data_IF_835004215592
#
_entry.id   IF_835004215592
#
_cell.length_a   1.000
_cell.length_b   1.000
_cell.length_c   1.000
_cell.angle_alpha   90.00
_cell.angle_beta   90.00
_cell.angle_gamma   90.00
#
_symmetry.space_group_name_H-M   'P 1'
#
loop_
_entity.id
_entity.type
_entity.pdbx_description
1 polymer ?
#
# COMPACT_ATOMS: atom_id res chain seq x y z
N UNK A 1 36.27 -38.93 8.98
CA UNK A 1 36.19 -37.81 8.93
C UNK A 1 35.41 -38.08 10.71
N UNK A 2 36.40 -36.98 11.70
CA UNK A 2 35.72 -37.02 12.86
C UNK A 2 34.54 -35.87 12.91
N UNK A 3 33.36 -35.38 13.55
CA UNK A 3 32.25 -35.05 13.05
C UNK A 3 32.88 -34.01 14.40
N UNK A 4 32.97 -32.59 13.99
CA UNK A 4 33.37 -31.59 15.02
C UNK A 4 32.34 -31.04 15.62
N UNK A 5 30.94 -31.39 15.34
CA UNK A 5 29.97 -31.27 16.21
C UNK A 5 29.37 -31.43 17.24
N UNK A 6 29.34 -30.80 18.41
CA UNK A 6 28.87 -31.21 19.72
C UNK A 6 27.99 -32.50 19.45
N UNK A 7 27.76 -33.40 20.24
CA UNK A 7 26.82 -34.60 20.31
C UNK A 7 25.36 -33.87 20.55
N UNK A 8 24.54 -33.99 20.10
CA UNK A 8 22.96 -33.66 19.93
C UNK A 8 22.39 -35.09 20.75
N UNK A 9 20.85 -34.49 21.11
CA UNK A 9 20.12 -35.33 21.67
C UNK A 9 19.30 -36.28 20.42
N UNK A 10 18.74 -37.37 20.12
CA UNK A 10 17.79 -37.29 19.08
C UNK A 10 16.51 -36.55 19.55
N UNK A 11 16.01 -35.81 18.73
CA UNK A 11 14.60 -35.47 18.86
C UNK A 11 13.71 -36.48 18.42
N UNK A 12 12.27 -36.61 19.52
CA UNK A 12 11.22 -37.62 19.46
C UNK A 12 10.75 -36.47 17.81
N UNK A 13 10.50 -38.16 17.46
CA UNK A 13 9.83 -38.66 15.92
C UNK A 13 8.08 -38.08 15.79
N UNK A 14 7.85 -37.27 14.99
CA UNK A 14 6.58 -36.76 15.03
C UNK A 14 5.43 -38.52 15.11
N UNK A 15 4.41 -38.68 15.64
CA UNK A 15 3.23 -39.77 15.42
C UNK A 15 3.18 -39.78 13.94
N UNK A 16 3.00 -41.20 13.46
CA UNK A 16 2.32 -41.59 12.20
C UNK A 16 1.79 -40.75 11.75
N UNK A 17 0.44 -40.16 12.29
CA UNK A 17 -0.71 -39.51 12.22
C UNK A 17 0.16 -37.65 11.45
N UNK A 18 0.65 -37.71 12.83
CA UNK A 18 1.48 -35.95 12.38
C UNK A 18 2.28 -35.85 11.61
N UNK A 19 2.76 -37.27 11.30
CA UNK A 19 3.42 -37.12 9.91
C UNK A 19 2.91 -36.95 8.78
N UNK A 20 1.49 -38.03 8.53
CA UNK A 20 1.30 -37.39 7.30
C UNK A 20 0.42 -36.07 7.30
N UNK A 21 -0.13 -36.01 8.62
CA UNK A 21 -0.32 -34.40 8.44
C UNK A 21 0.55 -33.09 8.10
N UNK A 22 1.60 -33.29 8.47
CA UNK A 22 2.48 -32.70 7.80
C UNK A 22 3.08 -32.64 6.14
N UNK A 23 2.61 -34.35 5.64
CA UNK A 23 3.28 -34.42 4.18
C UNK A 23 1.84 -33.90 3.69
N UNK A 24 0.67 -33.70 3.64
CA UNK A 24 -0.85 -33.58 3.20
C UNK A 24 -0.18 -31.63 3.36
N UNK A 25 0.26 -31.13 4.86
CA UNK A 25 0.40 -30.05 4.35
C UNK A 25 1.41 -28.92 3.13
N UNK A 26 2.41 -30.27 3.30
CA UNK A 26 3.33 -29.98 2.27
C UNK A 26 2.81 -30.10 0.58
N UNK A 27 1.77 -30.87 0.41
CA UNK A 27 1.51 -31.35 -0.70
C UNK A 27 0.80 -30.14 -0.86
N UNK A 28 -0.43 -29.68 0.09
CA UNK A 28 -1.36 -28.70 0.31
C UNK A 28 -0.50 -26.98 -0.75
N UNK A 29 0.64 -26.80 -0.01
CA UNK A 29 1.47 -25.96 -0.38
C UNK A 29 2.38 -26.15 -1.46
N UNK A 30 2.95 -27.11 -1.97
CA UNK A 30 3.44 -27.22 -3.15
C UNK A 30 1.87 -27.14 -4.10
N UNK A 31 0.80 -27.50 -4.21
CA UNK A 31 -0.24 -27.47 -5.08
C UNK A 31 -0.45 -25.64 -5.33
N UNK A 32 -0.33 -24.98 -4.65
CA UNK A 32 -1.01 -23.53 -4.20
C UNK A 32 0.55 -23.04 -4.80
N UNK A 33 1.60 -23.40 -4.57
CA UNK A 33 2.96 -22.84 -5.27
C UNK A 33 2.56 -22.73 -6.64
N UNK A 34 2.15 -23.81 -7.43
CA UNK A 34 1.88 -24.74 -8.98
C UNK A 34 0.68 -23.82 -9.14
N UNK A 35 -0.24 -24.10 -8.54
CA UNK A 35 -1.61 -22.59 -9.04
C UNK A 35 -1.01 -21.32 -9.45
N UNK A 36 -0.32 -20.92 -8.11
CA UNK A 36 -0.25 -19.17 -8.31
C UNK A 36 0.97 -19.33 -9.29
N UNK A 37 1.29 -20.07 -9.39
CA UNK A 37 2.65 -20.22 -10.87
C UNK A 37 1.37 -20.20 -12.32
N UNK A 38 0.63 -20.90 -12.55
CA UNK A 38 0.18 -21.29 -13.65
C UNK A 38 -1.03 -19.79 -13.38
N UNK A 39 -1.92 -19.19 -12.55
CA UNK A 39 -2.63 -17.89 -12.73
C UNK A 39 -1.76 -16.94 -13.12
N UNK A 40 -0.62 -16.80 -12.30
CA UNK A 40 0.34 -15.53 -12.70
C UNK A 40 0.90 -16.03 -14.42
N UNK A 41 1.30 -16.69 -14.59
CA UNK A 41 1.54 -17.14 -15.91
C UNK A 41 0.58 -16.48 -17.24
N UNK A 42 -0.81 -16.44 -16.32
CA UNK A 42 -2.11 -16.27 -17.40
C UNK A 42 -1.77 -14.79 -17.27
N UNK A 43 -2.01 -13.84 -15.91
CA UNK A 43 -1.74 -12.77 -15.70
C UNK A 43 -0.68 -11.86 -16.26
N UNK A 44 0.53 -12.54 -16.13
CA UNK A 44 2.14 -12.10 -17.07
C UNK A 44 1.45 -11.28 -18.39
N UNK A 45 0.49 -11.90 -19.14
CA UNK A 45 0.14 -10.83 -20.35
C UNK A 45 -1.18 -10.41 -20.48
N UNK A 46 -1.47 -10.11 -19.15
CA UNK A 46 -2.49 -9.25 -19.10
C UNK A 46 -2.56 -7.89 -18.78
N UNK A 47 -1.07 -8.25 -17.88
CA UNK A 47 -0.52 -6.13 -16.89
C UNK A 47 -1.16 -5.92 -16.14
N UNK A 48 -1.86 -7.03 -15.49
CA UNK A 48 -2.02 -7.24 -14.12
C UNK A 48 -1.06 -6.78 -13.35
N UNK A 49 -0.73 -5.70 -12.08
CA UNK A 49 0.35 -5.40 -11.40
C UNK A 49 0.48 -6.51 -10.34
N UNK A 50 1.70 -7.42 -10.46
CA UNK A 50 2.34 -8.60 -9.71
C UNK A 50 2.10 -8.32 -8.39
N UNK A 51 2.34 -7.21 -7.99
CA UNK A 51 2.39 -7.08 -6.25
C UNK A 51 0.61 -7.67 -5.69
N UNK A 52 -0.01 -8.42 -6.55
CA UNK A 52 -1.08 -9.06 -5.81
C UNK A 52 -0.63 -10.79 -5.65
N UNK A 53 0.19 -11.33 -6.24
CA UNK A 53 0.77 -12.79 -6.52
C UNK A 53 1.39 -13.18 -4.95
N UNK A 54 2.03 -12.07 -4.40
CA UNK A 54 2.96 -12.59 -3.02
C UNK A 54 2.53 -12.55 -1.74
N UNK A 55 0.89 -11.57 -2.08
CA UNK A 55 0.19 -11.55 -0.70
C UNK A 55 -1.05 -12.52 -0.30
N UNK A 56 -1.15 -13.22 -1.28
CA UNK A 56 -1.88 -14.32 -1.54
C UNK A 56 -1.59 -15.87 -1.00
N UNK A 57 -0.14 -16.02 -1.23
CA UNK A 57 0.54 -17.62 -0.54
C UNK A 57 1.29 -17.32 1.02
N UNK A 58 1.51 -16.30 1.23
CA UNK A 58 2.03 -16.27 2.29
C UNK A 58 1.15 -15.42 3.64
N UNK A 59 0.36 -14.80 3.23
CA UNK A 59 -0.28 -14.46 4.04
C UNK A 59 -1.63 -14.90 5.17
N UNK A 60 -2.23 -16.19 4.65
CA UNK A 60 -2.99 -17.37 5.03
C UNK A 60 -2.66 -18.76 5.60
N UNK A 61 -1.20 -19.15 5.58
CA UNK A 61 -0.86 -20.43 6.23
C UNK A 61 0.33 -20.04 7.07
N UNK A 62 0.45 -21.33 7.80
CA UNK A 62 1.16 -22.09 8.31
C UNK A 62 2.49 -21.48 7.30
N UNK A 63 3.96 -21.06 8.33
CA UNK A 63 5.13 -20.90 7.17
C UNK A 63 5.23 -22.16 6.57
N UNK A 64 5.31 -22.14 5.20
CA UNK A 64 6.04 -23.15 4.47
C UNK A 64 6.87 -24.19 4.65
N UNK A 65 6.77 -24.57 4.70
CA UNK A 65 7.57 -26.18 5.09
C UNK A 65 9.24 -25.78 4.07
N UNK A 66 9.99 -26.14 4.84
CA UNK A 66 11.35 -26.27 4.28
C UNK A 66 11.79 -26.32 2.95
N UNK A 67 11.20 -27.39 2.19
CA UNK A 67 11.19 -27.84 0.79
C UNK A 67 10.14 -26.85 -0.27
N UNK A 68 9.52 -26.78 0.26
CA UNK A 68 8.41 -25.33 -0.58
C UNK A 68 8.96 -24.57 -0.56
N UNK A 69 10.11 -23.80 -0.25
CA UNK A 69 10.60 -22.58 -0.46
C UNK A 69 11.83 -22.46 -1.71
N UNK A 70 12.60 -23.44 -1.55
CA UNK A 70 13.07 -23.87 -2.52
C UNK A 70 12.77 -23.99 -4.20
N UNK A 71 11.62 -24.87 -4.32
CA UNK A 71 10.77 -24.68 -5.39
C UNK A 71 9.82 -23.72 -5.81
N UNK A 72 9.30 -22.67 -4.76
CA UNK A 72 8.56 -21.81 -4.92
C UNK A 72 9.64 -21.02 -5.60
N UNK A 73 10.83 -20.52 -4.87
CA UNK A 73 11.84 -19.81 -6.07
C UNK A 73 12.29 -20.53 -7.22
N UNK A 74 12.52 -21.47 -7.43
CA UNK A 74 12.75 -22.07 -8.98
C UNK A 74 11.68 -21.95 -10.09
N UNK A 75 10.36 -21.78 -9.12
CA UNK A 75 9.70 -21.32 -10.02
C UNK A 75 8.61 -20.00 -10.28
N UNK A 76 9.12 -19.28 -9.57
CA UNK A 76 9.13 -18.06 -9.35
C UNK A 76 10.04 -17.24 -10.37
N UNK A 77 11.32 -17.62 -10.86
CA UNK A 77 12.02 -16.66 -11.29
C UNK A 77 13.03 -18.17 -11.90
N UNK A 78 12.84 -17.93 -13.03
CA UNK A 78 13.65 -19.22 -14.15
C UNK A 78 13.95 -17.95 -14.98
N UNK A 79 15.62 -18.35 -14.97
CA UNK A 79 16.53 -17.72 -16.40
C UNK A 79 16.19 -16.32 -16.70
N UNK A 80 16.12 -15.54 -15.13
CA UNK A 80 15.59 -14.09 -15.00
C UNK A 80 14.22 -13.68 -15.64
N UNK A 81 13.62 -15.07 -15.74
CA UNK A 81 12.13 -14.56 -16.26
C UNK A 81 11.25 -15.15 -14.93
N UNK A 82 9.87 -13.93 -14.78
CA UNK A 82 9.30 -14.29 -13.93
C UNK A 82 8.14 -15.35 -14.69
N UNK A 83 7.66 -16.57 -13.63
CA UNK A 83 7.51 -17.95 -13.96
C UNK A 83 7.95 -18.57 -15.88
N UNK A 84 9.25 -18.24 -15.95
CA UNK A 84 9.63 -18.42 -17.11
C UNK A 84 9.26 -17.65 -18.37
N UNK A 85 8.47 -16.70 -18.66
CA UNK A 85 7.37 -15.91 -19.22
C UNK A 85 7.68 -14.63 -19.46
N UNK A 86 7.73 -13.81 -18.64
CA UNK A 86 8.00 -12.38 -18.51
C UNK A 86 9.41 -11.77 -18.67
N UNK A 87 10.00 -11.16 -18.97
CA UNK A 87 11.32 -10.57 -17.86
C UNK A 87 10.78 -9.64 -17.29
N UNK A 88 11.98 -9.40 -16.03
CA UNK A 88 12.13 -8.66 -15.13
C UNK A 88 11.46 -7.14 -15.84
N UNK A 89 12.16 -6.69 -16.74
CA UNK A 89 12.28 -5.54 -17.25
C UNK A 89 10.35 -5.45 -17.85
N UNK A 90 10.13 -6.66 -18.60
CA UNK A 90 8.70 -6.12 -19.02
C UNK A 90 7.35 -6.36 -18.16
N UNK A 91 7.41 -7.06 -16.83
CA UNK A 91 6.99 -7.21 -15.56
C UNK A 91 6.59 -5.66 -15.12
N UNK A 92 8.43 -5.29 -15.07
CA UNK A 92 8.30 -3.95 -14.17
C UNK A 92 7.75 -2.71 -15.09
N UNK A 93 8.18 -3.02 -16.45
CA UNK A 93 7.02 -1.69 -17.25
C UNK A 93 5.60 -1.65 -17.21
N UNK A 94 4.85 -2.90 -17.34
CA UNK A 94 3.42 -3.16 -17.47
C UNK A 94 3.12 -2.97 -15.89
N UNK A 95 3.76 -3.23 -14.71
CA UNK A 95 3.54 -2.65 -13.57
C UNK A 95 3.57 -1.23 -13.43
N UNK A 96 4.17 -0.55 -13.87
CA UNK A 96 4.64 1.22 -14.04
C UNK A 96 3.39 1.14 -14.64
N UNK A 97 3.49 1.20 -15.66
CA UNK A 97 2.07 1.44 -16.71
C UNK A 97 0.72 0.95 -16.48
N UNK A 98 0.20 0.10 -15.52
CA UNK A 98 -0.80 -0.08 -14.95
C UNK A 98 -0.84 0.53 -13.92
N UNK A 99 -0.05 0.88 -13.05
CA UNK A 99 -0.09 2.01 -11.75
C UNK A 99 -0.29 3.57 -12.75
N UNK A 100 0.60 3.64 -13.58
CA UNK A 100 0.46 5.34 -13.77
C UNK A 100 0.48 5.02 -16.08
N UNK A 101 -0.66 4.48 -16.33
CA UNK A 101 -1.35 4.77 -17.39
C UNK A 101 -0.84 5.77 -18.40
N UNK A 102 -0.43 7.14 -18.16
CA UNK A 102 0.50 7.80 -18.84
C UNK A 102 1.57 7.66 -19.03
N UNK A 103 2.25 6.53 -18.61
CA UNK A 103 4.13 6.29 -18.69
C UNK A 103 3.82 5.66 -19.60
N UNK A 104 2.75 4.87 -19.93
CA UNK A 104 3.47 4.17 -21.59
C UNK A 104 3.45 4.90 -22.58
N UNK A 105 3.28 6.27 -22.73
CA UNK A 105 4.11 7.01 -23.76
C UNK A 105 5.31 6.98 -24.08
N UNK A 106 5.93 7.56 -22.29
CA UNK A 106 7.47 7.47 -22.37
C UNK A 106 8.22 5.68 -22.55
N UNK A 107 7.75 4.92 -22.08
CA UNK A 107 8.36 3.51 -22.12
C UNK A 107 8.29 3.09 -23.77
N UNK A 108 7.39 3.30 -24.23
CA UNK A 108 6.69 3.10 -25.60
C UNK A 108 7.82 4.18 -26.65
N UNK A 109 8.47 4.98 -26.20
CA UNK A 109 9.24 6.37 -26.90
C UNK A 109 10.08 5.99 -27.68
N UNK A 110 10.13 6.67 -29.25
CA UNK A 110 11.44 6.58 -29.64
C UNK A 110 12.38 7.53 -30.05
N UNK A 111 12.23 8.34 -29.07
CA UNK A 111 13.26 9.43 -28.49
C UNK A 111 14.77 8.69 -27.74
N UNK A 112 15.47 8.58 -28.65
CA UNK A 112 16.94 7.66 -28.24
C UNK A 112 17.28 8.35 -26.45
N UNK A 113 17.24 9.57 -26.31
CA UNK A 113 17.14 9.97 -25.07
C UNK A 113 16.48 9.48 -23.78
N UNK A 114 15.34 9.18 -24.30
CA UNK A 114 14.14 8.84 -23.79
C UNK A 114 14.15 6.97 -22.87
N UNK A 115 14.65 6.68 -24.46
CA UNK A 115 14.83 4.93 -24.61
C UNK A 115 16.27 4.52 -23.34
N UNK A 116 16.87 5.84 -23.16
CA UNK A 116 18.41 5.49 -22.79
C UNK A 116 17.59 6.00 -21.03
N UNK A 117 16.91 7.08 -20.72
CA UNK A 117 16.70 6.96 -19.21
C UNK A 117 15.88 5.73 -19.02
N UNK A 118 14.73 5.32 -19.95
CA UNK A 118 13.91 4.05 -19.02
C UNK A 118 15.02 3.25 -19.12
N UNK A 119 16.12 2.92 -19.91
CA UNK A 119 16.62 1.66 -19.63
C UNK A 119 17.27 2.01 -18.45
N UNK A 120 18.13 2.86 -18.10
CA UNK A 120 18.57 3.19 -17.27
C UNK A 120 18.10 2.68 -15.50
N UNK A 121 16.31 3.48 -15.73
CA UNK A 121 15.85 2.79 -14.60
C UNK A 121 15.51 1.53 -14.88
N UNK A 122 15.21 0.85 -15.59
CA UNK A 122 15.22 -0.27 -15.66
C UNK A 122 15.90 -1.33 -15.49
N UNK A 123 17.45 -0.76 -15.88
CA UNK A 123 18.61 -1.68 -15.35
C UNK A 123 18.75 -1.35 -13.66
N UNK A 124 18.62 -0.07 -13.06
CA UNK A 124 18.74 0.07 -11.70
C UNK A 124 17.63 -1.06 -10.60
N UNK A 125 16.61 -1.21 -11.51
CA UNK A 125 15.52 -2.21 -10.39
C UNK A 125 15.74 -3.39 -10.79
N UNK A 126 16.21 -4.04 -12.28
CA UNK A 126 16.77 -5.27 -12.15
C UNK A 126 18.02 -5.58 -12.05
N UNK A 127 18.98 -5.52 -12.46
CA UNK A 127 20.37 -5.71 -12.00
C UNK A 127 21.16 -5.41 -10.75
N UNK A 128 21.86 -6.16 -10.72
CA UNK A 128 22.51 -6.07 -9.27
C UNK A 128 23.02 -5.11 -9.28
N UNK A 129 23.41 -4.50 -8.14
CA UNK A 129 24.08 -3.11 -7.60
C UNK A 129 24.70 -3.34 -6.67
N UNK A 130 25.56 -4.51 -7.03
CA UNK A 130 26.29 -5.23 -6.17
C UNK A 130 27.81 -4.74 -5.75
N UNK A 131 28.51 -3.58 -5.88
CA UNK A 131 29.85 -3.41 -5.18
C UNK A 131 30.23 -4.57 -3.49
N UNK A 132 29.31 -4.55 -2.60
CA UNK A 132 29.18 -4.91 -1.67
C UNK A 132 28.80 -6.01 -1.25
N UNK A 133 29.56 -7.29 -1.60
CA UNK A 133 29.03 -8.61 -1.64
C UNK A 133 27.51 -8.79 -0.39
N UNK A 134 26.77 -9.25 -0.43
CA UNK A 134 25.87 -10.02 0.25
C UNK A 134 23.97 -10.49 -0.66
N UNK A 135 24.41 -11.48 -0.46
CA UNK A 135 22.95 -12.59 -0.85
C UNK A 135 22.10 -12.13 -2.03
N UNK A 136 22.24 -13.57 -2.64
CA UNK A 136 21.45 -14.01 -3.89
C UNK A 136 21.75 -12.73 -5.16
N UNK A 137 21.86 -13.37 -5.92
CA UNK A 137 22.47 -12.53 -7.61
C UNK A 137 20.72 -12.31 -7.97
N UNK A 138 20.76 -10.87 -8.13
CA UNK A 138 19.34 -10.23 -8.82
C UNK A 138 18.77 -8.92 -8.53
N UNK A 139 18.02 -8.34 -9.41
CA UNK A 139 18.24 -6.82 -8.98
C UNK A 139 16.94 -6.56 -7.70
N UNK A 140 16.45 -5.47 -7.33
CA UNK A 140 15.74 -5.32 -6.43
C UNK A 140 14.32 -5.70 -6.29
N UNK A 141 13.61 -6.00 -7.38
CA UNK A 141 12.56 -6.45 -7.71
C UNK A 141 12.85 -7.75 -7.48
N UNK A 142 13.92 -8.78 -7.84
CA UNK A 142 13.87 -9.91 -7.62
C UNK A 142 13.57 -10.56 -6.51
N UNK A 143 14.77 -9.34 -5.79
CA UNK A 143 14.68 -9.32 -4.00
C UNK A 143 13.37 -9.68 -3.61
N UNK A 144 12.56 -8.42 -4.26
CA UNK A 144 11.76 -8.27 -3.64
C UNK A 144 10.16 -9.76 -3.65
N UNK A 145 10.43 -10.17 -4.67
CA UNK A 145 9.70 -11.75 -4.69
C UNK A 145 9.79 -12.49 -3.85
N UNK A 146 11.14 -12.49 -4.06
CA UNK A 146 12.10 -13.39 -3.15
C UNK A 146 11.90 -13.32 -1.48
N UNK A 147 11.96 -12.15 -1.50
CA UNK A 147 11.66 -12.15 0.00
C UNK A 147 10.64 -12.29 0.79
N UNK A 148 8.99 -11.70 -0.34
CA UNK A 148 8.07 -11.90 0.06
C UNK A 148 7.57 -13.26 -0.18
N UNK A 149 7.60 -14.09 -0.69
CA UNK A 149 7.33 -15.34 -1.22
C UNK A 149 8.35 -16.18 -0.91
N UNK A 150 9.04 -15.93 -0.18
CA UNK A 150 10.50 -17.11 -0.28
C UNK A 150 11.37 -17.06 0.99
N UNK A 151 10.91 -16.36 2.22
CA UNK A 151 11.75 -16.68 3.61
C UNK A 151 11.18 -16.91 4.61
N UNK A 152 11.00 -17.47 5.77
CA UNK A 152 10.69 -17.38 6.58
C UNK A 152 10.31 -15.80 7.40
N UNK A 153 9.30 -15.67 7.85
CA UNK A 153 8.60 -14.20 8.51
C UNK A 153 9.78 -13.32 9.14
N UNK A 154 11.03 -14.08 10.58
CA UNK A 154 11.99 -13.10 10.81
C UNK A 154 12.78 -12.84 9.58
N UNK A 155 13.31 -13.92 9.05
CA UNK A 155 14.01 -13.33 7.89
C UNK A 155 13.43 -12.70 6.22
N UNK A 156 12.33 -12.70 6.25
CA UNK A 156 11.50 -12.04 5.56
C UNK A 156 11.71 -9.95 5.71
N UNK A 157 11.03 -10.19 7.49
CA UNK A 157 11.26 -8.62 7.90
C UNK A 157 12.66 -8.03 7.60
N UNK A 158 13.97 -8.76 8.44
CA UNK A 158 14.94 -8.85 8.07
C UNK A 158 15.44 -8.28 6.93
N UNK A 159 15.29 -8.76 5.90
CA UNK A 159 15.57 -8.25 4.02
C UNK A 159 14.91 -7.30 3.89
N UNK A 160 13.22 -7.23 4.16
CA UNK A 160 12.40 -6.09 3.67
C UNK A 160 13.41 -4.55 4.36
N UNK A 161 13.50 -4.18 5.59
CA UNK A 161 14.49 -3.59 5.99
C UNK A 161 15.81 -3.20 5.57
N UNK A 162 16.12 -4.20 4.59
CA UNK A 162 17.70 -3.47 4.46
C UNK A 162 16.79 -3.15 2.50
N UNK A 163 15.91 -3.38 2.00
CA UNK A 163 15.33 -3.44 0.81
C UNK A 163 14.92 -2.07 1.00
N UNK A 164 14.16 -1.45 1.63
CA UNK A 164 13.74 -0.03 1.82
C UNK A 164 14.53 1.07 1.92
N UNK A 165 16.05 0.70 2.25
CA UNK A 165 17.04 1.45 2.37
C UNK A 165 17.66 1.83 0.68
N UNK A 166 17.68 0.59 0.34
CA UNK A 166 17.81 0.52 -0.88
C UNK A 166 17.06 1.19 -1.87
N UNK A 167 16.07 1.04 -1.61
CA UNK A 167 14.87 1.91 -2.77
C UNK A 167 14.78 2.94 -2.27
N UNK A 168 14.95 3.49 -1.05
CA UNK A 168 15.58 4.90 -1.19
C UNK A 168 16.79 5.67 -1.77
N UNK A 169 17.50 4.71 -1.95
CA UNK A 169 19.47 5.26 -2.75
C UNK A 169 18.61 4.86 -4.37
N UNK A 170 17.93 4.31 -4.51
CA UNK A 170 17.46 4.18 -6.19
C UNK A 170 16.09 5.13 -5.94
N UNK A 171 15.51 5.36 -5.63
CA UNK A 171 14.50 6.33 -5.61
C UNK A 171 15.50 7.95 -6.00
N UNK A 172 16.51 8.29 -5.02
CA UNK A 172 17.20 9.34 -5.17
C UNK A 172 17.93 9.26 -6.74
N UNK A 173 18.61 8.37 -7.48
CA UNK A 173 18.85 8.60 -8.66
C UNK A 173 17.83 8.82 -9.39
N UNK A 174 16.93 7.82 -8.97
CA UNK A 174 15.13 8.06 -10.50
C UNK A 174 14.90 9.35 -10.25
N UNK A 175 14.61 10.15 -9.35
CA UNK A 175 14.11 11.65 -9.02
C UNK A 175 15.37 12.12 -10.16
N UNK A 176 16.46 12.27 -10.21
CA UNK A 176 17.42 13.05 -10.97
C UNK A 176 17.03 12.17 -12.72
N UNK A 177 17.14 11.16 -12.80
CA UNK A 177 16.51 10.61 -14.37
C UNK A 177 14.82 11.38 -14.66
N UNK A 178 13.96 11.16 -13.70
CA UNK A 178 12.79 12.25 -13.72
C UNK A 178 12.51 13.27 -14.39
N UNK A 179 13.87 14.11 -13.80
CA UNK A 179 14.19 15.57 -13.55
C UNK A 179 14.22 15.66 -14.89
N UNK A 180 15.45 15.30 -15.94
CA UNK A 180 16.07 15.23 -17.24
C UNK A 180 14.87 15.01 -17.93
N UNK A 181 13.70 13.97 -17.73
CA UNK A 181 12.43 13.50 -18.98
C UNK A 181 11.32 14.68 -18.13
N UNK A 182 11.38 15.00 -17.92
CA UNK A 182 10.74 16.26 -17.81
C UNK A 182 11.39 17.47 -18.32
N UNK A 183 12.52 17.61 -18.42
CA UNK A 183 13.12 18.75 -19.32
C UNK A 183 13.06 18.55 -20.93
N UNK A 184 13.62 16.61 -21.35
CA UNK A 184 13.28 16.44 -22.34
C UNK A 184 12.20 16.64 -23.08
N UNK A 185 11.35 16.47 -22.41
CA UNK A 185 9.96 16.36 -22.77
C UNK A 185 9.51 17.81 -23.16
N UNK A 186 10.01 18.61 -22.06
CA UNK A 186 9.01 20.06 -22.58
C UNK A 186 10.29 20.84 -23.81
N UNK A 187 11.44 20.06 -23.67
CA UNK A 187 11.86 20.78 -25.09
C UNK A 187 11.31 20.45 -26.76
N UNK A 188 10.69 19.23 -26.27
CA UNK A 188 9.97 18.37 -27.53
C UNK A 188 8.78 19.00 -27.86
N UNK A 189 7.77 19.48 -26.34
CA UNK A 189 6.71 20.18 -26.78
C UNK A 189 7.08 21.63 -27.46
N UNK A 190 8.52 22.35 -27.25
CA UNK A 190 8.75 23.58 -27.48
C UNK A 190 9.30 23.69 -28.85
N UNK A 191 9.76 22.60 -29.75
CA UNK A 191 10.72 22.43 -30.91
C UNK A 191 9.89 22.02 -31.92
N UNK A 192 8.77 21.92 -31.47
CA UNK A 192 7.87 21.01 -32.67
C UNK A 192 6.76 22.45 -33.34
N UNK A 193 7.41 23.33 -33.92
CA UNK A 193 7.16 24.35 -34.93
C UNK A 193 5.79 23.68 -36.00
N UNK A 194 4.94 22.93 -36.03
CA UNK A 194 3.81 22.34 -36.50
C UNK A 194 3.75 20.65 -36.54
N UNK A 195 4.30 20.12 -36.30
CA UNK A 195 4.01 18.65 -35.43
C UNK A 195 3.19 18.68 -34.05
N UNK A 196 2.05 18.42 -34.04
CA UNK A 196 1.06 18.44 -32.74
C UNK A 196 2.19 16.66 -32.35
N UNK A 197 2.63 17.49 -31.10
CA UNK A 197 2.37 15.94 -29.91
C UNK A 197 1.81 14.80 -30.23
N UNK A 198 0.73 15.07 -30.85
CA UNK A 198 -0.38 13.75 -31.28
C UNK A 198 0.89 12.53 -32.47
N UNK A 199 1.43 13.42 -32.97
CA UNK A 199 2.22 12.63 -34.05
C UNK A 199 3.40 11.47 -33.40
N UNK A 200 4.14 12.75 -32.25
CA UNK A 200 4.87 11.72 -31.67
C UNK A 200 5.05 10.56 -30.70
N UNK A 201 3.55 10.70 -29.91
CA UNK A 201 2.99 10.23 -29.43
C UNK A 201 1.99 9.53 -29.75
N UNK A 202 1.80 8.53 -30.62
CA UNK A 202 0.39 7.93 -31.77
C UNK A 202 -0.51 7.68 -30.83
N UNK A 203 -0.63 8.14 -29.71
CA UNK A 203 -1.89 8.13 -28.93
C UNK A 203 -2.67 10.07 -28.82
N UNK A 204 -3.71 9.59 -29.35
CA UNK A 204 -4.61 11.21 -29.14
C UNK A 204 -4.47 11.50 -27.54
N UNK A 205 -4.01 11.81 -27.01
CA UNK A 205 -3.63 12.39 -26.47
C UNK A 205 -4.63 13.09 -25.85
N UNK A 206 -5.78 13.44 -25.14
CA UNK A 206 -6.67 14.47 -25.37
C UNK A 206 -5.86 16.09 -24.63
N UNK A 207 -6.00 17.41 -25.08
CA UNK A 207 -5.22 18.51 -24.53
C UNK A 207 -5.17 18.68 -23.44
N UNK A 208 -6.10 18.00 -22.03
CA UNK A 208 -5.81 18.20 -20.82
C UNK A 208 -5.02 17.54 -20.39
N UNK A 209 -4.40 15.78 -20.85
CA UNK A 209 -3.83 14.92 -20.71
C UNK A 209 -1.96 15.24 -20.98
N UNK A 210 -2.33 16.61 -21.82
CA UNK A 210 -0.37 17.31 -21.83
C UNK A 210 0.18 17.68 -20.62
N UNK A 211 -0.66 18.32 -19.90
CA UNK A 211 -0.10 18.14 -18.49
C UNK A 211 -0.11 17.56 -17.43
N UNK A 212 -0.44 16.43 -17.78
CA UNK A 212 -0.34 14.74 -17.12
C UNK A 212 1.03 14.41 -17.37
N UNK A 213 1.27 14.35 -18.69
CA UNK A 213 2.81 14.38 -18.81
C UNK A 213 3.86 15.30 -18.34
N UNK A 214 3.66 15.92 -16.86
CA UNK A 214 4.72 16.71 -16.37
C UNK A 214 5.16 15.82 -14.82
N UNK A 215 4.34 14.97 -14.47
CA UNK A 215 4.50 14.50 -13.21
C UNK A 215 5.33 13.02 -12.85
N UNK A 216 6.59 13.46 -12.34
CA UNK A 216 7.30 12.10 -11.55
C UNK A 216 6.74 10.76 -11.76
N UNK A 217 7.55 10.10 -12.94
CA UNK A 217 6.56 8.88 -13.34
C UNK A 217 7.46 7.45 -12.90
N UNK A 218 8.48 7.76 -12.59
CA UNK A 218 9.09 6.36 -12.37
C UNK A 218 9.75 6.65 -10.12
N UNK A 219 9.87 7.85 -10.04
CA UNK A 219 10.04 7.93 -8.70
C UNK A 219 9.02 7.76 -7.91
N UNK A 220 7.49 8.17 -8.35
CA UNK A 220 6.27 8.15 -7.36
C UNK A 220 6.22 6.68 -7.64
N UNK A 221 6.51 5.51 -8.66
CA UNK A 221 5.99 4.20 -8.74
C UNK A 221 7.28 3.89 -7.71
N UNK A 222 8.36 4.16 -7.46
CA UNK A 222 9.09 3.29 -6.47
C UNK A 222 8.85 3.83 -5.29
N UNK A 223 8.00 5.45 -4.85
CA UNK A 223 7.62 5.70 -3.88
C UNK A 223 6.47 4.82 -3.30
N UNK A 224 5.59 4.28 -4.28
CA UNK A 224 4.45 3.41 -3.57
C UNK A 224 5.17 2.07 -2.96
N UNK A 225 5.86 1.47 -4.05
CA UNK A 225 6.46 0.03 -3.60
C UNK A 225 7.23 0.50 -2.58
N UNK A 226 7.81 1.61 -2.48
CA UNK A 226 8.94 1.67 -0.60
C UNK A 226 7.80 1.62 0.44
N UNK A 227 7.05 2.36 0.10
CA UNK A 227 5.10 2.65 1.66
C UNK A 227 4.84 1.45 1.37
N UNK A 228 4.68 0.28 0.23
CA UNK A 228 4.07 -1.19 0.54
C UNK A 228 5.41 -1.95 1.35
N UNK A 229 6.09 -1.59 0.81
CA UNK A 229 7.46 -2.48 2.08
C UNK A 229 7.43 -2.00 2.93
N UNK A 230 7.65 -1.24 3.43
CA UNK A 230 7.30 -0.31 4.89
C UNK A 230 6.08 -1.02 4.98
N UNK A 231 5.06 -0.73 4.92
CA UNK A 231 4.24 -1.43 6.12
C UNK A 231 4.22 -2.98 5.95
N UNK A 232 4.62 -3.60 4.85
CA UNK A 232 5.02 -5.40 5.02
C UNK A 232 5.85 -5.38 6.20
N UNK A 233 7.11 -4.72 6.40
CA UNK A 233 8.37 -4.92 7.24
C UNK A 233 7.48 -4.73 8.82
N UNK A 234 6.39 -3.31 8.65
CA UNK A 234 5.54 -2.97 10.08
C UNK A 234 4.78 -4.24 10.39
N UNK A 235 3.59 -4.59 9.16
CA UNK A 235 3.11 -5.64 9.88
C UNK A 235 3.73 -6.93 10.28
N UNK A 236 4.73 -7.43 9.75
CA UNK A 236 5.75 -8.49 10.26
C UNK A 236 6.31 -7.98 12.00
N UNK A 237 6.09 -7.36 11.78
CA UNK A 237 6.58 -7.14 13.38
C UNK A 237 5.45 -7.30 14.58
N UNK A 238 4.20 -6.98 14.44
CA UNK A 238 3.16 -7.32 14.74
C UNK A 238 3.03 -8.96 14.68
N UNK A 239 3.40 -9.60 13.76
CA UNK A 239 3.28 -11.25 13.65
C UNK A 239 4.48 -11.49 14.53
N UNK A 240 5.35 -11.22 14.59
CA UNK A 240 6.62 -11.65 14.75
C UNK A 240 6.97 -11.50 16.86
N UNK A 241 5.64 -10.55 17.20
CA UNK A 241 5.55 -10.25 18.64
C UNK A 241 6.77 -9.19 18.90
N UNK A 242 7.52 -8.60 18.08
CA UNK A 242 8.21 -8.03 18.08
C UNK A 242 7.82 -6.25 18.60
N UNK A 243 6.60 -6.42 18.81
CA UNK A 243 5.76 -5.12 19.31
C UNK A 243 5.60 -5.49 20.68
N UNK A 244 5.78 -5.46 21.63
CA UNK A 244 4.97 -4.87 23.20
C UNK A 244 3.71 -4.35 23.65
N UNK A 245 2.98 -4.56 24.19
CA UNK A 245 1.84 -3.69 24.46
C UNK A 245 2.57 -2.00 24.61
N UNK A 246 3.61 -1.73 24.79
CA UNK A 246 3.55 -0.34 25.12
C UNK A 246 3.65 0.68 24.29
N UNK A 247 3.35 0.13 22.86
CA UNK A 247 4.21 0.21 21.72
C UNK A 247 3.39 1.59 21.12
N UNK A 248 4.52 1.93 20.32
CA UNK A 248 4.48 3.76 19.66
C UNK A 248 4.05 3.26 18.20
N UNK A 249 3.91 1.73 17.54
CA UNK A 249 4.31 1.30 16.79
C UNK A 249 2.73 1.66 15.61
N UNK A 250 1.73 1.45 16.23
CA UNK A 250 0.44 2.16 16.20
C UNK A 250 0.52 2.97 15.50
N UNK A 251 0.67 4.24 16.12
CA UNK A 251 0.90 5.88 15.73
C UNK A 251 1.69 5.37 14.53
N UNK A 252 2.84 5.20 14.13
CA UNK A 252 3.71 5.28 13.29
C UNK A 252 2.79 4.58 11.97
N UNK A 253 2.33 3.04 12.11
CA UNK A 253 1.80 2.59 10.90
C UNK A 253 0.57 3.70 10.83
N UNK A 254 -0.62 4.51 11.40
CA UNK A 254 -1.00 5.33 10.90
C UNK A 254 -0.08 6.56 10.00
N UNK A 255 0.70 7.14 10.32
CA UNK A 255 1.14 7.82 9.41
C UNK A 255 1.83 7.27 8.05
N UNK A 256 1.98 6.18 7.69
CA UNK A 256 2.64 5.23 7.17
C UNK A 256 1.26 5.60 6.40
N UNK A 257 0.46 5.42 6.75
CA UNK A 257 -1.37 4.96 6.14
C UNK A 257 -1.58 6.40 5.27
N UNK A 258 -1.32 7.12 6.09
CA UNK A 258 -1.55 8.66 5.95
C UNK A 258 -0.96 8.62 4.57
N UNK A 259 0.37 8.55 4.77
CA UNK A 259 1.32 9.35 3.26
C UNK A 259 1.17 8.45 2.35
N UNK A 260 0.57 7.24 2.21
CA UNK A 260 0.19 6.38 1.27
C UNK A 260 -1.08 6.72 0.96
N UNK A 261 -1.97 7.25 1.45
CA UNK A 261 -3.69 7.49 1.07
C UNK A 261 -3.04 8.73 0.01
N UNK A 262 -2.39 9.95 0.90
CA UNK A 262 -1.96 11.32 0.57
C UNK A 262 -1.28 11.15 -1.10
N UNK A 263 -0.06 10.13 -1.13
CA UNK A 263 0.46 9.73 -2.67
C UNK A 263 -0.27 9.54 -3.48
N UNK A 264 -1.22 8.16 -2.99
CA UNK A 264 -2.49 7.90 -3.98
C UNK A 264 -3.22 8.73 -4.80
N UNK A 265 -4.24 9.74 -3.73
CA UNK A 265 -4.74 10.38 -3.57
C UNK A 265 -4.11 12.05 -5.09
N UNK A 266 -2.62 11.66 -4.28
CA UNK A 266 -1.80 12.98 -5.44
C UNK A 266 -2.01 12.19 -6.76
N UNK A 267 -1.84 10.93 -7.15
CA UNK A 267 -1.38 10.21 -8.02
C UNK A 267 -2.85 9.86 -8.73
N UNK A 268 -3.88 10.02 -8.22
CA UNK A 268 -5.16 9.78 -8.76
C UNK A 268 -5.50 10.99 -9.03
N UNK A 269 -5.58 12.11 -8.34
CA UNK A 269 -5.63 13.32 -8.97
C UNK A 269 -4.81 13.93 -10.52
N UNK A 270 -3.50 13.37 -10.62
CA UNK A 270 -3.37 13.50 -11.86
C UNK A 270 -3.56 12.75 -12.69
N UNK A 271 -3.90 11.32 -12.32
CA UNK A 271 -4.56 10.42 -13.83
C UNK A 271 -5.74 10.54 -13.80
N UNK A 272 -6.64 11.49 -13.01
CA UNK A 272 -8.51 11.57 -12.63
C UNK A 272 -8.30 13.23 -14.35
N UNK A 273 -7.46 13.77 -14.42
CA UNK A 273 -7.51 14.92 -15.37
C UNK A 273 -7.68 14.32 -16.16
N UNK A 274 -7.02 12.25 -16.64
CA UNK A 274 -7.32 11.78 -17.75
C UNK A 274 -8.66 10.26 -17.42
N UNK A 275 -9.02 10.31 -16.18
CA UNK A 275 -9.82 9.53 -15.68
C UNK A 275 -11.14 10.37 -15.28
N UNK A 276 -12.82 10.08 -15.90
CA UNK A 276 -14.07 10.62 -16.12
C UNK A 276 -14.88 9.85 -14.82
N UNK A 277 -14.33 9.72 -13.77
CA UNK A 277 -15.04 8.98 -12.49
C UNK A 277 -14.08 9.29 -11.04
N UNK A 278 -15.28 9.49 -10.08
CA UNK A 278 -15.10 9.91 -8.68
C UNK A 278 -14.07 8.84 -8.35
N UNK A 279 -12.66 9.52 -7.29
CA UNK A 279 -11.85 8.75 -6.54
C UNK A 279 -12.40 7.56 -5.50
N UNK A 280 -12.71 6.70 -5.11
CA UNK A 280 -12.79 5.78 -4.33
C UNK A 280 -12.61 6.55 -3.03
N UNK A 281 -11.41 6.92 -2.68
CA UNK A 281 -10.74 7.72 -1.80
C UNK A 281 -11.49 9.03 -1.32
N UNK A 282 -12.26 9.45 -2.03
CA UNK A 282 -13.15 10.92 -2.17
C UNK A 282 -14.23 10.41 -2.00
N UNK A 283 -14.94 9.47 -2.53
CA UNK A 283 -16.06 9.05 -2.42
C UNK A 283 -16.30 8.30 -0.91
N UNK A 284 -15.44 7.43 0.12
CA UNK A 284 -15.15 7.33 1.01
C UNK A 284 -14.81 8.26 2.42
N UNK A 285 -13.94 9.07 1.66
CA UNK A 285 -14.15 10.26 2.45
C UNK A 285 -15.47 11.57 2.79
N UNK A 286 -15.78 11.25 1.70
CA UNK A 286 -17.51 11.78 1.72
C UNK A 286 -17.90 11.04 2.43
N UNK A 287 -18.19 9.74 2.54
CA UNK A 287 -19.12 8.52 3.42
C UNK A 287 -18.63 8.94 4.70
N UNK A 288 -17.31 9.14 5.07
CA UNK A 288 -17.27 8.93 6.15
C UNK A 288 -17.75 10.57 7.20
N UNK A 289 -17.19 11.30 6.56
CA UNK A 289 -18.06 13.18 6.98
C UNK A 289 -19.38 12.72 6.94
N UNK A 290 -20.14 12.04 6.26
CA UNK A 290 -21.78 11.69 6.71
C UNK A 290 -22.29 10.70 7.32
N UNK A 291 -21.41 10.04 7.58
CA UNK A 291 -21.23 9.42 8.82
C UNK A 291 -21.40 10.42 10.43
N UNK A 292 -20.13 10.76 10.08
CA UNK A 292 -20.14 12.08 11.47
C UNK A 292 -21.05 13.24 11.72
N UNK A 293 -21.39 13.60 10.46
CA UNK A 293 -22.79 14.58 10.27
C UNK A 293 -23.99 13.67 10.47
N UNK A 294 -24.25 12.69 10.43
CA UNK A 294 -25.61 12.33 10.47
C UNK A 294 -25.15 11.57 12.62
N UNK A 295 -24.38 10.89 12.67
CA UNK A 295 -24.37 11.02 14.60
C UNK A 295 -24.57 11.99 14.95
N UNK A 296 -23.75 13.58 14.87
CA UNK A 296 -23.13 14.90 15.12
C UNK A 296 -25.02 15.69 14.73
N UNK A 297 -25.98 15.45 13.84
CA UNK A 297 -27.14 15.36 13.75
C UNK A 297 -28.12 15.00 14.64
N UNK A 298 -27.95 13.81 14.74
CA UNK A 298 -28.72 13.01 16.40
C UNK A 298 -28.27 12.72 17.49
N UNK A 299 -26.90 14.00 18.03
CA UNK A 299 -26.42 14.35 19.09
C UNK A 299 -27.03 15.52 19.11
N UNK A 300 -27.56 16.37 18.19
CA UNK A 300 -27.44 18.24 18.36
C UNK A 300 -29.65 17.79 18.07
N UNK A 301 -29.99 17.16 18.08
CA UNK A 301 -31.61 17.27 17.60
C UNK A 301 -31.70 17.79 19.20
N UNK A 302 -32.66 18.85 19.30
CA UNK A 302 -33.03 19.43 20.51
C UNK A 302 -34.30 19.08 20.93
N UNK A 303 -34.53 18.71 21.54
CA UNK A 303 -35.68 18.67 22.63
C UNK A 303 -36.33 19.69 22.91
N UNK A 304 -37.09 19.92 21.48
CA UNK A 304 -37.78 21.31 21.35
C UNK A 304 -39.43 20.80 21.96
N UNK A 305 -39.25 21.22 23.31
CA UNK A 305 -40.55 21.91 24.06
C UNK A 305 -40.91 23.13 23.37
N UNK A 306 -42.73 22.57 23.13
CA UNK A 306 -42.83 23.81 22.57
C UNK A 306 -43.19 24.87 23.35
N UNK A 307 -42.57 25.99 23.15
CA UNK A 307 -43.29 27.52 23.42
C UNK A 307 -43.06 28.21 22.47
N UNK A 308 -44.27 28.82 21.79
CA UNK A 308 -44.10 29.67 20.82
C UNK A 308 -43.13 31.25 20.76
N UNK A 309 -42.62 31.93 20.14
CA UNK A 309 -42.38 33.06 19.88
C UNK A 309 -42.86 33.93 18.48
N UNK A 310 -43.06 34.49 18.23
CA UNK A 310 -43.33 35.16 16.82
C UNK A 310 -42.29 36.28 16.77
N UNK A 311 -41.37 36.49 15.94
CA UNK A 311 -40.23 37.23 15.46
C UNK A 311 -39.77 36.96 13.91
N UNK A 312 -40.87 37.88 12.93
CA UNK A 312 -40.19 38.76 12.39
C UNK A 312 -39.19 39.11 11.28
N UNK A 313 -39.39 38.95 10.16
CA UNK A 313 -38.74 39.40 8.68
C UNK A 313 -38.14 39.94 8.88
N UNK A 314 -36.78 40.10 8.81
CA UNK A 314 -35.54 41.08 7.96
C UNK A 314 -35.09 40.81 6.75
N UNK A 315 -35.36 41.12 5.54
CA UNK A 315 -34.25 40.88 4.46
C UNK A 315 -33.48 41.46 4.25
N UNK A 316 -32.12 41.50 3.66
CA UNK A 316 -30.80 42.39 2.91
C UNK A 316 -29.63 41.69 3.12
N UNK A 317 -29.47 42.25 2.00
CA UNK A 317 -27.75 42.26 1.48
C UNK A 317 -27.13 40.88 1.21
N UNK A 318 -26.82 40.50 0.13
CA UNK A 318 -26.67 39.53 -0.66
C UNK A 318 -24.52 39.78 -0.33
N UNK A 319 -24.29 38.63 0.06
CA UNK A 319 -22.36 37.84 -0.20
C UNK A 319 -22.64 37.21 -1.28
N UNK A 320 -22.34 37.29 -2.32
CA UNK A 320 -21.94 36.54 -3.59
C UNK A 320 -20.77 35.43 -2.63
N UNK A 321 -21.59 34.51 -2.04
CA UNK A 321 -21.16 33.12 -1.18
C UNK A 321 -20.45 32.47 -3.21
N UNK A 322 -18.87 32.04 -2.76
CA UNK A 322 -18.42 30.83 -3.78
C UNK A 322 -19.36 29.90 -3.47
N UNK A 323 -19.52 29.50 -4.12
CA UNK A 323 -20.28 27.44 -4.38
C UNK A 323 -19.57 27.01 -3.13
N UNK A 324 -19.74 27.23 -2.72
CA UNK A 324 -19.28 25.81 -1.28
C UNK A 324 -19.93 24.59 -2.31
N UNK A 325 -19.28 23.95 -2.44
CA UNK A 325 -19.50 22.41 -2.87
C UNK A 325 -20.18 21.54 -2.33
N UNK A 326 -21.34 21.67 -1.69
CA UNK A 326 -21.99 20.70 -0.75
C UNK A 326 -22.48 19.06 -2.02
N UNK A 327 -21.41 18.15 -1.87
CA UNK A 327 -21.73 17.41 -2.28
C UNK A 327 -23.08 16.51 -2.17
N UNK A 328 -24.16 16.60 -3.29
CA UNK A 328 -25.25 15.39 -2.15
C UNK A 328 -25.02 14.31 -2.07
N UNK A 329 -25.67 13.66 -1.27
CA UNK A 329 -26.00 12.71 -0.84
C UNK A 329 -25.64 11.42 -1.32
N UNK A 330 -25.00 10.33 -1.71
CA UNK A 330 -24.85 9.28 -2.52
C UNK A 330 -25.58 8.17 -1.86
N UNK A 331 -26.19 7.54 -1.60
CA UNK A 331 -26.82 6.32 -0.83
C UNK A 331 -26.08 5.04 -1.43
N UNK A 332 -25.68 4.32 -0.14
CA UNK A 332 -24.51 3.12 -0.16
C UNK A 332 -25.42 2.14 -2.05
N UNK A 333 -26.85 1.93 -1.69
CA UNK A 333 -27.33 1.57 -3.37
C UNK A 333 -27.03 2.45 -4.15
N UNK A 334 -27.02 3.44 -4.07
CA UNK A 334 -26.52 4.31 -5.49
C UNK A 334 -25.24 4.24 -5.62
N UNK A 335 -24.32 4.00 -4.60
CA UNK A 335 -23.05 3.78 -4.75
C UNK A 335 -22.61 2.15 -5.43
N UNK A 336 -23.58 1.46 -4.91
CA UNK A 336 -23.22 -0.63 -5.38
C UNK A 336 -23.49 -0.14 -6.67
N UNK A 337 -24.61 0.36 -7.28
CA UNK A 337 -24.82 0.08 -8.93
C UNK A 337 -24.81 0.93 -9.92
N UNK A 338 -23.86 2.24 -9.20
CA UNK A 338 -22.59 2.80 -10.08
C UNK A 338 -21.10 2.06 -9.87
N UNK A 339 -21.47 1.43 -8.69
CA UNK A 339 -19.87 0.56 -8.84
C UNK A 339 -19.70 -0.88 -9.88
N UNK A 340 -20.88 -1.41 -9.72
CA UNK A 340 -20.78 -2.97 -10.21
C UNK A 340 -20.57 -3.05 -11.52
N UNK A 341 -20.30 -1.97 -12.28
CA UNK A 341 -19.98 -1.89 -13.77
C UNK A 341 -18.42 -1.07 -13.78
N UNK A 342 -17.50 -0.96 -13.07
CA UNK A 342 -16.46 -0.57 -13.29
C UNK A 342 -15.89 -0.20 -12.06
N UNK A 343 -15.18 -1.46 -11.11
CA UNK A 343 -14.17 -1.51 -10.27
C UNK A 343 -13.03 -1.96 -10.84
N UNK A 344 -11.71 -1.18 -10.68
CA UNK A 344 -10.72 -1.66 -10.89
C UNK A 344 -10.00 -2.49 -9.81
N UNK A 345 -8.65 -3.01 -10.34
CA UNK A 345 -7.91 -3.35 -9.36
C UNK A 345 -7.25 -2.62 -8.48
N UNK A 346 -7.30 -1.09 -9.16
CA UNK A 346 -6.30 -0.08 -8.62
C UNK A 346 -7.67 -0.07 -7.25
N UNK A 347 -8.95 0.00 -7.71
CA UNK A 347 -9.79 0.55 -6.89
C UNK A 347 -10.03 -0.27 -5.16
N UNK A 348 -9.81 -1.68 -5.90
CA UNK A 348 -9.97 -2.36 -4.54
C UNK A 348 -8.45 -2.29 -3.90
N UNK A 349 -7.44 -1.98 -4.59
CA UNK A 349 -6.14 -2.13 -3.22
C UNK A 349 -6.36 -0.58 -2.79
N UNK A 350 -6.55 0.06 -3.39
CA UNK A 350 -7.14 1.78 -2.39
C UNK A 350 -8.06 1.58 -1.05
N UNK A 351 -8.81 0.81 -1.66
CA UNK A 351 -9.88 0.89 -0.28
C UNK A 351 -9.55 -0.31 0.31
N UNK A 352 -8.71 -1.40 0.10
CA UNK A 352 -7.94 -1.98 1.13
C UNK A 352 -6.74 -1.66 1.97
N UNK A 353 -6.50 -0.36 1.59
CA UNK A 353 -5.06 0.61 2.28
C UNK A 353 -6.25 1.49 2.89
N UNK A 354 -7.22 1.93 2.66
CA UNK A 354 -8.06 2.83 3.52
C UNK A 354 -8.54 1.74 5.13
N UNK A 355 -8.95 0.36 4.44
CA UNK A 355 -9.42 -0.53 5.68
C UNK A 355 -8.25 -0.89 6.95
N UNK A 356 -6.79 -1.10 6.37
CA UNK A 356 -5.56 -0.62 6.97
C UNK A 356 -5.84 0.48 7.37
N UNK A 357 -5.82 1.46 7.46
CA UNK A 357 -5.90 2.81 8.14
C UNK A 357 -6.48 2.59 9.08
N UNK A 358 -7.79 2.19 8.52
CA UNK A 358 -9.03 2.16 9.81
C UNK A 358 -8.73 1.43 11.06
N UNK A 359 -7.83 0.11 10.57
CA UNK A 359 -7.73 -0.73 11.56
C UNK A 359 -6.29 0.13 12.21
N UNK A 360 -5.51 0.77 11.59
CA UNK A 360 -4.69 1.14 12.35
C UNK A 360 -4.28 2.56 13.31
N UNK A 361 -5.54 3.09 12.92
CA UNK A 361 -6.13 4.37 13.95
C UNK A 361 -7.16 3.63 14.97
N UNK A 362 -7.60 2.67 14.79
CA UNK A 362 -8.79 1.57 15.61
C UNK A 362 -7.22 1.08 16.80
N UNK A 363 -6.52 0.51 16.58
CA UNK A 363 -5.25 0.39 17.24
C UNK A 363 -4.01 1.34 18.30
N UNK A 364 -3.97 2.63 17.27
CA UNK A 364 -3.53 3.73 17.96
C UNK A 364 -4.66 4.70 19.06
N UNK A 365 -5.52 4.46 18.58
CA UNK A 365 -6.53 5.04 19.90
C UNK A 365 -6.65 4.35 21.28
N UNK A 366 -7.08 2.86 20.64
CA UNK A 366 -7.14 1.73 21.87
C UNK A 366 -5.78 2.02 22.68
N UNK A 367 -4.33 1.71 21.76
CA UNK A 367 -2.77 2.28 22.88
C UNK A 367 -3.32 3.10 23.53
N UNK A 368 -3.35 4.54 23.38
CA UNK A 368 -3.87 5.58 23.74
C UNK A 368 -4.82 5.72 24.75
N UNK A 369 -5.81 4.60 24.67
CA UNK A 369 -6.82 4.63 25.80
C UNK A 369 -6.22 3.76 26.88
N UNK A 370 -5.21 2.86 26.98
CA UNK A 370 -4.92 2.03 27.93
C UNK A 370 -3.59 2.31 28.10
N UNK A 371 -3.29 3.62 27.86
CA UNK A 371 -1.73 4.07 28.29
C UNK A 371 -2.44 5.46 29.12
N UNK A 372 -3.18 6.14 28.52
CA UNK A 372 -3.63 7.35 29.58
C UNK A 372 -4.80 7.44 30.51
N UNK A 373 -5.32 6.06 30.74
CA UNK A 373 -6.61 6.45 31.85
C UNK A 373 -5.86 6.52 33.12
N UNK A 374 -6.85 6.13 34.39
CA UNK A 374 -6.78 6.28 35.69
C UNK A 374 -6.03 4.98 35.82
N UNK A 375 -6.65 3.70 35.22
CA UNK A 375 -6.33 2.30 35.07
C UNK A 375 -5.44 2.23 34.22
N UNK A 376 -3.86 3.14 34.43
CA UNK A 376 -2.93 2.71 33.26
C UNK A 376 -2.64 1.43 33.43
N UNK A 377 -3.23 0.42 31.94
CA UNK A 377 -2.91 -1.35 31.95
C UNK A 377 -1.52 -1.21 31.50
N UNK A 378 -0.92 -0.13 30.96
CA UNK A 378 0.36 -0.40 29.99
C UNK A 378 0.88 0.68 30.81
N UNK A 379 1.99 0.36 31.27
CA UNK A 379 3.06 1.43 32.28
C UNK A 379 4.50 1.27 31.62
N UNK A 380 5.09 2.30 31.45
CA UNK A 380 6.09 2.75 31.19
C UNK A 380 7.48 2.05 31.79
N UNK A 381 8.52 1.39 31.77
CA UNK A 381 9.32 1.04 32.71
C UNK A 381 9.93 1.87 33.66
N UNK A 382 10.25 1.74 34.94
CA UNK A 382 10.79 2.81 35.57
C UNK A 382 12.22 2.46 36.12
N UNK A 383 12.76 1.88 35.25
CA UNK A 383 14.42 1.42 35.59
C UNK A 383 15.52 2.84 35.39
N UNK A 384 16.32 3.33 35.89
CA UNK A 384 16.69 4.30 36.26
C UNK A 384 17.98 4.19 34.83
N UNK A 385 18.03 3.07 34.03
CA UNK A 385 18.60 3.20 32.38
C UNK A 385 17.68 3.01 31.25
N UNK A 386 16.39 3.45 31.74
CA UNK A 386 14.83 3.71 30.80
C UNK A 386 15.39 4.77 30.36
N UNK A 387 15.10 4.97 28.68
CA UNK A 387 14.78 5.89 28.05
C UNK A 387 14.32 5.59 26.71
N UNK A 388 12.61 6.01 27.06
CA UNK A 388 11.46 6.24 25.86
C UNK A 388 12.06 6.41 24.30
N UNK A 389 13.06 7.79 24.32
CA UNK A 389 13.66 8.25 23.35
C UNK A 389 14.72 7.50 22.76
N UNK A 390 15.44 6.83 23.69
CA UNK A 390 16.63 5.27 22.78
C UNK A 390 15.74 4.53 22.21
N UNK A 391 14.68 3.71 23.09
CA UNK A 391 14.00 2.78 22.61
C UNK A 391 13.04 2.94 21.37
N UNK A 392 12.76 4.56 21.20
CA UNK A 392 12.13 4.36 20.29
C UNK A 392 13.24 4.64 19.09
N UNK A 393 13.77 5.34 19.23
CA UNK A 393 15.24 5.51 17.85
C UNK A 393 15.72 4.49 17.53
N UNK A 394 15.67 3.35 18.08
CA UNK A 394 16.30 1.96 18.51
C UNK A 394 14.83 1.03 17.48
N UNK A 395 13.28 1.25 17.89
CA UNK A 395 12.72 0.66 17.09
C UNK A 395 12.71 1.19 15.98
N UNK A 396 12.86 2.01 15.58
CA UNK A 396 12.25 2.80 14.16
C UNK A 396 13.72 2.89 13.51
N UNK A 397 15.21 2.80 13.76
CA UNK A 397 16.16 2.63 13.34
C UNK A 397 16.36 2.42 11.80
N UNK A 398 15.26 1.73 11.23
CA UNK A 398 15.34 1.16 10.24
C UNK A 398 15.09 2.50 9.34
N UNK A 399 14.03 2.94 9.59
CA UNK A 399 12.82 3.90 8.78
C UNK A 399 13.54 5.45 9.13
N UNK A 400 14.23 5.64 10.04
CA UNK A 400 14.64 6.75 10.60
C UNK A 400 16.20 7.30 9.98
N UNK A 401 16.51 7.05 8.86
CA UNK A 401 17.06 7.04 7.87
C UNK A 401 17.19 7.39 6.19
N UNK A 402 15.71 7.25 6.60
CA UNK A 402 14.77 7.46 5.15
C UNK A 402 14.75 9.20 4.83
N UNK A 403 14.62 9.40 4.07
CA UNK A 403 14.37 10.95 3.52
C UNK A 403 12.64 10.97 3.18
N UNK A 404 12.11 10.33 2.59
CA UNK A 404 10.86 10.31 2.05
C UNK A 404 10.54 8.49 2.57
N UNK A 405 9.23 8.53 3.16
CA UNK A 405 8.51 9.58 3.84
C UNK A 405 9.34 10.08 5.36
N UNK A 406 9.05 11.06 5.60
CA UNK A 406 9.64 12.13 6.92
C UNK A 406 9.15 10.99 8.04
N UNK A 407 10.13 10.73 8.46
CA UNK A 407 10.21 10.01 9.71
C UNK A 407 9.53 10.25 10.54
N UNK A 408 8.80 10.18 11.80
CA UNK A 408 8.06 10.93 12.74
C UNK A 408 9.00 10.94 13.63
N UNK A 409 9.70 11.67 14.33
CA UNK A 409 10.42 12.44 15.41
C UNK A 409 9.99 11.55 16.77
N UNK A 410 10.69 11.67 17.50
CA UNK A 410 10.62 10.65 18.77
C UNK A 410 9.49 12.69 19.41
N UNK A 411 9.90 13.77 19.19
CA UNK A 411 9.13 14.59 19.94
C UNK A 411 7.82 14.55 19.21
N UNK A 412 7.59 14.65 17.79
CA UNK A 412 6.33 14.38 17.13
C UNK A 412 5.54 13.37 17.79
N UNK A 413 5.74 12.29 17.89
CA UNK A 413 5.22 10.94 18.41
C UNK A 413 4.54 11.70 19.79
N UNK A 414 5.80 12.06 20.89
CA UNK A 414 5.23 13.01 22.34
C UNK A 414 4.01 14.13 22.10
N UNK A 415 4.19 14.43 20.78
CA UNK A 415 3.42 15.65 20.80
C UNK A 415 1.65 15.12 20.57
N UNK A 416 2.00 14.38 19.71
CA UNK A 416 0.65 13.38 19.81
C UNK A 416 0.12 12.41 20.70
N UNK A 417 0.94 11.91 21.74
CA UNK A 417 0.75 11.69 22.84
C UNK A 417 -0.23 12.12 23.58
N UNK A 418 0.69 13.22 24.34
CA UNK A 418 -0.25 14.31 24.65
C UNK A 418 -1.20 14.78 24.21
N UNK A 419 -1.80 15.11 22.52
CA UNK A 419 -2.99 15.54 22.06
C UNK A 419 -4.02 14.28 22.56
N UNK A 420 -3.50 13.44 22.70
CA UNK A 420 -4.85 12.47 23.04
C UNK A 420 -4.58 11.85 24.36
N UNK A 421 -3.90 12.22 25.33
CA UNK A 421 -3.92 12.30 26.37
C UNK A 421 -5.42 13.12 27.45
N UNK A 422 -5.15 14.64 26.07
CA UNK A 422 -6.62 15.21 27.00
C UNK A 422 -7.79 14.60 26.75
N UNK A 423 -8.10 13.69 25.92
CA UNK A 423 -9.14 13.13 25.71
C UNK A 423 -9.99 11.90 26.37
N UNK A 424 -10.58 11.86 27.11
CA UNK A 424 -11.03 11.10 27.81
C UNK A 424 -11.21 9.10 27.66
N UNK A 425 -10.00 8.68 28.26
CA UNK A 425 -10.06 7.11 27.87
C UNK A 425 -11.25 6.30 27.22
N UNK A 426 -12.59 6.45 27.88
CA UNK A 426 -13.50 6.05 27.48
C UNK A 426 -14.16 6.99 25.95
N UNK A 427 -14.05 8.00 25.51
CA UNK A 427 -14.15 8.19 24.52
C UNK A 427 -13.01 7.49 23.52
N UNK A 428 -11.81 7.57 23.63
CA UNK A 428 -10.95 6.61 23.14
C UNK A 428 -11.23 5.48 22.17
N UNK A 429 -11.99 4.97 23.32
CA UNK A 429 -12.09 3.34 23.19
C UNK A 429 -13.36 3.71 22.29
N UNK A 430 -14.56 4.39 22.56
CA UNK A 430 -15.56 4.25 21.82
C UNK A 430 -15.27 5.22 19.99
N UNK A 431 -13.98 5.68 19.99
CA UNK A 431 -13.50 5.91 18.79
C UNK A 431 -13.36 4.63 18.01
N UNK A 432 -12.05 4.28 18.52
CA UNK A 432 -11.35 3.04 18.55
C UNK A 432 -12.54 1.73 17.65
N UNK A 433 -13.67 1.33 18.32
CA UNK A 433 -14.83 0.28 18.24
C UNK A 433 -15.25 1.01 17.42
N UNK A 434 -15.30 2.54 17.03
CA UNK A 434 -16.25 2.84 15.53
C UNK A 434 -15.32 2.90 14.38
N UNK A 435 -13.93 2.73 14.23
CA UNK A 435 -13.10 2.66 13.46
C UNK A 435 -12.79 1.83 13.03
N UNK A 436 -12.92 0.19 13.66
CA UNK A 436 -13.14 -1.13 13.71
C UNK A 436 -14.05 -1.42 12.84
N UNK A 437 -15.55 -1.09 13.42
CA UNK A 437 -16.70 -1.71 12.36
C UNK A 437 -16.82 -0.66 11.36
N UNK A 438 -16.14 0.19 11.39
CA UNK A 438 -16.29 1.16 9.55
C UNK A 438 -15.36 0.37 8.73
N UNK A 439 -14.38 -0.43 8.98
CA UNK A 439 -13.04 -1.36 8.93
C UNK A 439 -14.11 -2.42 8.49
N UNK A 440 -14.42 -3.22 9.49
CA UNK A 440 -15.56 -4.45 8.91
C UNK A 440 -16.67 -4.06 7.90
N UNK A 441 -17.22 -2.81 7.88
CA UNK A 441 -18.29 -3.07 7.01
C UNK A 441 -17.34 -2.61 5.78
N UNK A 442 -16.48 -2.07 5.63
CA UNK A 442 -16.01 -1.76 4.37
C UNK A 442 -15.41 -3.22 3.63
N UNK A 443 -15.02 -4.04 4.44
CA UNK A 443 -14.20 -5.35 4.54
C UNK A 443 -15.62 -6.06 3.74
N UNK A 444 -16.51 -6.10 3.95
CA UNK A 444 -17.69 -6.75 4.28
C UNK A 444 -18.32 -5.94 2.36
N UNK A 445 -18.18 -5.26 1.97
CA UNK A 445 -18.42 -4.35 0.92
C UNK A 445 -17.45 -4.91 0.28
N UNK A 446 -16.06 -5.11 0.15
CA UNK A 446 -15.05 -5.07 -0.47
C UNK A 446 -14.81 -6.89 -1.04
N UNK A 447 -15.73 -7.77 0.06
CA UNK A 447 -15.54 -9.06 0.02
C UNK A 447 -15.60 -10.14 -2.07
N UNK A 448 -17.18 -9.24 -2.05
CA UNK A 448 -17.26 -9.69 -3.68
C UNK A 448 -16.50 -9.40 -4.76
N UNK A 449 -15.11 -8.38 -4.30
CA UNK A 449 -14.93 -8.10 -5.18
C UNK A 449 -13.08 -8.77 -4.94
N UNK A 450 -12.82 -9.47 -4.34
CA UNK A 450 -11.90 -9.77 -3.86
C UNK A 450 -11.51 -11.32 -4.29
N UNK A 451 -11.93 -12.14 -4.81
CA UNK A 451 -12.61 -13.31 -5.86
C UNK A 451 -12.30 -12.56 -7.17
N UNK A 452 -12.67 -11.49 -7.81
CA UNK A 452 -12.45 -11.05 -9.08
C UNK A 452 -11.46 -11.00 -9.33
N UNK A 453 -10.69 -10.09 -8.03
CA UNK A 453 -9.07 -9.62 -8.11
C UNK A 453 -8.25 -10.82 -8.73
N UNK A 454 -8.47 -11.46 -7.70
CA UNK A 454 -7.03 -12.90 -7.83
C UNK A 454 -7.78 -13.73 -9.26
N UNK A 455 -8.74 -13.83 -9.97
CA UNK A 455 -8.94 -14.80 -11.16
C UNK A 455 -8.57 -13.63 -11.75
N UNK A 456 -7.68 -12.21 -12.50
CA UNK A 456 -7.50 -12.10 -13.47
C UNK A 456 -8.27 -11.55 -14.36
N UNK A 457 -9.25 -10.59 -14.26
CA UNK A 457 -10.15 -10.01 -15.44
C UNK A 457 -11.34 -11.32 -15.75
N UNK A 458 -12.36 -11.24 -15.23
CA UNK A 458 -13.43 -11.94 -16.13
C UNK A 458 -14.20 -10.77 -16.46
N UNK A 459 -14.20 -10.21 -17.68
CA UNK A 459 -15.07 -9.23 -18.47
C UNK A 459 -16.30 -9.92 -17.99
N UNK A 460 -17.21 -9.51 -17.17
CA UNK A 460 -18.80 -9.65 -17.36
C UNK A 460 -19.24 -9.29 -18.57
N UNK A 461 -19.41 -10.15 -19.52
CA UNK A 461 -20.38 -9.71 -20.32
C UNK A 461 -21.94 -9.92 -19.85
N UNK A 462 -22.11 -8.68 -19.86
CA UNK A 462 -24.14 -9.01 -19.56
C UNK A 462 -24.63 -9.41 -20.76
N UNK A 463 -25.03 -10.68 -20.03
CA UNK A 463 -26.27 -11.67 -20.91
C UNK A 463 -27.54 -10.42 -20.98
N UNK A 464 -27.95 -9.64 -21.37
CA UNK A 464 -29.45 -9.12 -21.95
C UNK A 464 -29.79 -10.17 -22.62
N UNK A 465 -30.67 -10.89 -21.82
CA UNK A 465 -31.73 -11.68 -22.63
C UNK A 465 -32.99 -10.20 -22.47
#
# INVERSE_FOLDING_TARGET
>A
MMNDNPPRAVADLPSTSAAYDAIADILTHLSEIVRVSGAAATAAGSGSSGSGLTSSSSGNGSQPVGLGWDESLSNFVHSQKLHGRATFASALHNSIISAYPPTAAIIESKDPTIVNCVNDVTRLLTTSVSGNGALVGGGVMERIIVVTGGYNRSLERRWLGKIVRELEEIQAVVEGIDGFLHERVAEIEAGDDGGSIAGFFRLKVPETSKKIIATFYFSSWIYELKLWVLELYFQLGFELDLYTFLTLEPSYMDHIYETYIAHMNRMASISAEARSGPLILELLWQFQQQTDLAKNAAASAPTFSKKGSKSKKNSGAGSKAIPTYVPKPITLDAFATKFSVLVSERDVKEAQLVVRQLVGRANMMFSFATATGEKRVVREPQYPFFSAEITYNQRFRAVLQLGSPVPQGFSDYRASEAAFSEIPSGDLLQRSIMFYEEARVLIEFLMPFGDTVCAGSVTLKKEQK
#
